data_IF_710385662849
#
_entry.id   IF_710385662849
#
_cell.length_a   1.000
_cell.length_b   1.000
_cell.length_c   1.000
_cell.angle_alpha   90.00
_cell.angle_beta   90.00
_cell.angle_gamma   90.00
#
_symmetry.space_group_name_H-M   'P 1'
#
loop_
_entity.id
_entity.type
_entity.pdbx_description
1 polymer ?
#
# COMPACT_ATOMS: atom_id res chain seq x y z
N UNK A 1 -17.05 39.96 24.84
CA UNK A 1 -16.60 38.71 24.77
C UNK A 1 -15.78 38.09 24.09
N UNK A 2 -14.60 38.18 23.67
CA UNK A 2 -14.04 37.40 22.84
C UNK A 2 -13.86 35.56 22.68
N UNK A 3 -13.64 35.30 21.93
CA UNK A 3 -14.40 33.82 21.78
C UNK A 3 -12.96 33.26 22.61
N UNK A 4 -13.09 32.09 23.03
CA UNK A 4 -11.86 31.71 23.84
C UNK A 4 -11.37 31.18 22.37
N UNK A 5 -9.26 31.14 22.37
CA UNK A 5 -8.88 31.15 21.35
C UNK A 5 -8.93 29.27 20.97
N UNK A 6 -8.84 28.95 22.61
CA UNK A 6 -8.91 27.45 22.47
C UNK A 6 -10.73 26.76 21.83
N UNK A 7 -11.31 27.04 22.00
CA UNK A 7 -12.76 26.62 21.66
C UNK A 7 -12.34 26.82 20.06
N UNK A 8 -12.00 27.98 19.53
CA UNK A 8 -11.79 28.25 18.19
C UNK A 8 -10.81 27.18 17.40
N UNK A 9 -9.56 27.13 18.20
CA UNK A 9 -8.94 25.65 17.73
C UNK A 9 -9.51 24.74 17.43
N UNK A 10 -10.43 24.37 18.38
CA UNK A 10 -11.20 23.05 18.38
C UNK A 10 -12.14 22.65 17.68
N UNK A 11 -12.78 23.70 17.29
CA UNK A 11 -13.66 24.25 16.13
C UNK A 11 -13.01 24.01 14.35
N UNK A 12 -12.30 24.20 14.58
CA UNK A 12 -10.88 24.42 13.31
C UNK A 12 -10.35 23.27 13.20
N UNK A 13 -10.09 22.35 14.11
CA UNK A 13 -9.21 20.88 13.98
C UNK A 13 -10.50 20.59 13.51
N UNK A 14 -11.72 20.07 14.26
CA UNK A 14 -13.17 19.18 13.78
C UNK A 14 -13.64 19.90 12.58
N UNK A 15 -13.63 20.52 12.02
CA UNK A 15 -14.37 21.08 10.78
C UNK A 15 -12.67 20.33 9.89
N UNK A 16 -12.02 20.34 10.30
CA UNK A 16 -10.61 19.89 9.50
C UNK A 16 -10.74 18.24 9.17
N UNK A 17 -11.45 17.78 10.24
CA UNK A 17 -11.24 16.10 10.23
C UNK A 17 -12.97 15.70 9.82
N UNK A 18 -13.42 16.71 9.70
CA UNK A 18 -15.25 16.52 8.94
C UNK A 18 -14.98 16.63 7.23
N UNK A 19 -13.92 17.28 6.61
CA UNK A 19 -13.72 17.78 5.59
C UNK A 19 -12.67 16.03 4.79
N UNK A 20 -11.72 15.65 5.91
CA UNK A 20 -11.40 14.62 5.51
C UNK A 20 -12.25 13.24 5.30
N UNK A 21 -12.86 13.32 6.58
CA UNK A 21 -14.59 11.92 6.35
C UNK A 21 -14.82 12.15 5.27
N UNK A 22 -15.46 13.49 4.93
CA UNK A 22 -16.36 13.73 3.48
C UNK A 22 -15.77 13.20 2.50
N UNK A 23 -14.08 13.01 1.94
CA UNK A 23 -13.42 13.06 1.55
C UNK A 23 -13.52 11.31 1.17
N UNK A 24 -13.32 10.80 2.32
CA UNK A 24 -13.05 9.47 2.35
C UNK A 24 -14.57 8.45 2.23
N UNK A 25 -15.32 9.07 2.29
CA UNK A 25 -16.76 9.02 2.14
C UNK A 25 -16.73 8.95 0.80
N UNK A 26 -16.34 9.62 0.00
CA UNK A 26 -16.59 9.91 -1.88
C UNK A 26 -15.78 8.84 -2.03
N UNK A 27 -14.21 8.51 -1.62
CA UNK A 27 -13.80 7.83 -1.91
C UNK A 27 -14.23 6.27 -1.68
N UNK A 28 -14.64 5.78 -0.45
CA UNK A 28 -15.43 5.11 -0.59
C UNK A 28 -16.97 4.39 -1.29
N UNK A 29 -17.55 5.54 -1.92
CA UNK A 29 -18.67 4.98 -2.76
C UNK A 29 -17.88 5.06 -4.00
N UNK A 30 -16.39 5.33 -4.69
CA UNK A 30 -16.24 5.29 -5.96
C UNK A 30 -15.75 3.69 -5.71
N UNK A 31 -14.84 3.04 -4.60
CA UNK A 31 -14.58 1.77 -4.42
C UNK A 31 -15.59 0.59 -4.47
N UNK A 32 -16.85 1.30 -3.89
CA UNK A 32 -17.97 -0.07 -4.26
C UNK A 32 -18.53 0.03 -5.29
N UNK A 33 -18.46 0.84 -6.24
CA UNK A 33 -18.69 1.00 -7.42
C UNK A 33 -17.86 0.21 -8.09
N UNK A 34 -16.72 0.29 -8.04
CA UNK A 34 -15.24 -0.28 -8.48
C UNK A 34 -15.45 -2.49 -7.75
N UNK A 35 -15.68 -2.31 -6.69
CA UNK A 35 -15.84 -3.82 -6.58
C UNK A 35 -17.12 -4.23 -7.00
N UNK A 36 -18.38 -3.48 -7.44
CA UNK A 36 -19.35 -3.79 -7.91
C UNK A 36 -19.09 -4.16 -9.54
N UNK A 37 -18.14 -3.42 -9.66
CA UNK A 37 -17.96 -3.45 -11.33
C UNK A 37 -16.99 -4.78 -11.91
N UNK A 38 -16.28 -5.60 -10.88
CA UNK A 38 -14.89 -6.67 -10.86
C UNK A 38 -15.65 -8.05 -9.85
N UNK A 39 -16.99 -8.28 -10.08
CA UNK A 39 -17.02 -8.95 -9.19
C UNK A 39 -16.65 -10.76 -9.28
N UNK A 40 -15.98 -11.11 -10.49
CA UNK A 40 -14.93 -11.85 -11.36
C UNK A 40 -13.59 -12.12 -9.64
N UNK A 41 -13.22 -10.64 -9.84
CA UNK A 41 -11.89 -10.36 -8.60
C UNK A 41 -12.33 -10.44 -7.52
N UNK A 42 -13.42 -9.79 -6.96
CA UNK A 42 -13.45 -9.20 -5.45
C UNK A 42 -15.22 -10.57 -5.04
N UNK A 43 -15.44 -11.38 -5.81
CA UNK A 43 -16.78 -12.39 -4.94
C UNK A 43 -15.81 -12.80 -3.70
N UNK A 44 -14.40 -13.45 -4.05
CA UNK A 44 -14.11 -14.33 -2.92
C UNK A 44 -13.32 -13.41 -1.91
N UNK A 45 -13.34 -13.55 -0.80
CA UNK A 45 -12.48 -12.86 0.20
C UNK A 45 -13.14 -11.81 0.51
N UNK A 46 -12.45 -10.92 1.54
CA UNK A 46 -13.33 -10.13 2.62
C UNK A 46 -12.86 -8.36 2.03
N UNK A 47 -13.41 -8.66 0.95
CA UNK A 47 -13.45 -7.45 -0.34
C UNK A 47 -15.02 -6.62 0.01
N UNK A 48 -14.99 -6.29 1.38
CA UNK A 48 -16.82 -5.85 1.55
C UNK A 48 -16.37 -4.22 1.72
N UNK A 49 -17.83 -3.49 2.06
CA UNK A 49 -17.56 -2.31 2.41
C UNK A 49 -16.87 -1.77 3.83
N UNK A 50 -16.41 -2.28 4.27
CA UNK A 50 -15.38 -2.30 5.21
C UNK A 50 -14.42 -1.97 5.04
N UNK A 51 -13.67 -3.10 4.65
CA UNK A 51 -12.23 -2.48 3.29
C UNK A 51 -12.14 -1.43 2.86
N UNK A 52 -13.10 -1.18 1.74
CA UNK A 52 -13.39 0.36 1.02
C UNK A 52 -13.48 1.70 1.94
N UNK A 53 -14.09 0.93 3.27
CA UNK A 53 -14.06 2.62 3.75
C UNK A 53 -12.48 2.67 4.53
N UNK A 54 -11.94 1.53 5.10
CA UNK A 54 -10.90 1.85 5.66
C UNK A 54 -9.60 2.55 4.47
N UNK A 55 -9.48 1.38 3.16
CA UNK A 55 -8.52 2.11 1.98
C UNK A 55 -9.04 3.31 1.75
N UNK A 56 -10.59 3.98 1.62
CA UNK A 56 -10.54 5.29 1.16
C UNK A 56 -10.05 6.26 2.60
N UNK A 57 -10.41 5.93 3.76
CA UNK A 57 -10.04 7.00 5.02
C UNK A 57 -8.18 6.77 4.87
N UNK A 58 -7.76 5.65 4.26
CA UNK A 58 -6.20 5.56 4.79
C UNK A 58 -5.78 6.93 3.87
N UNK A 59 -6.44 6.55 2.35
CA UNK A 59 -5.69 7.91 1.56
C UNK A 59 -6.04 9.10 1.95
N UNK A 60 -7.51 9.32 1.98
CA UNK A 60 -8.07 10.83 2.59
C UNK A 60 -6.90 11.51 3.32
N UNK A 61 -6.66 10.69 4.65
CA UNK A 61 -6.02 11.40 5.44
C UNK A 61 -4.15 11.43 5.18
N UNK A 62 -3.97 10.76 4.08
CA UNK A 62 -2.68 11.15 3.55
C UNK A 62 -2.48 11.98 2.86
N UNK A 63 -3.34 12.64 2.52
CA UNK A 63 -3.70 13.59 0.81
C UNK A 63 -4.84 14.18 0.82
N UNK A 64 -4.93 14.82 2.44
CA UNK A 64 -6.55 15.62 2.30
C UNK A 64 -6.49 17.41 2.03
N UNK A 65 -5.43 17.25 1.44
CA UNK A 65 -5.46 18.41 0.53
C UNK A 65 -6.11 18.65 -1.46
N UNK A 66 -5.77 16.87 -1.42
CA UNK A 66 -6.65 16.41 -2.86
C UNK A 66 -8.12 16.46 -2.63
N UNK A 67 -8.81 16.48 -3.91
CA UNK A 67 -10.03 16.20 -3.66
C UNK A 67 -10.04 14.47 -4.78
N UNK A 68 -11.58 14.23 -4.40
CA UNK A 68 -11.79 12.85 -4.71
C UNK A 68 -11.75 12.25 -5.99
N UNK A 69 -11.64 13.23 -6.82
CA UNK A 69 -10.97 12.43 -8.30
C UNK A 69 -9.41 12.10 -8.56
N UNK A 70 -8.73 13.32 -7.44
CA UNK A 70 -7.40 13.41 -7.58
C UNK A 70 -7.10 12.22 -7.21
N UNK A 71 -8.28 11.36 -6.03
CA UNK A 71 -7.97 10.52 -4.65
C UNK A 71 -7.98 9.09 -5.80
N UNK A 72 -9.12 8.98 -6.69
CA UNK A 72 -9.46 7.77 -6.99
C UNK A 72 -8.39 6.79 -7.52
N UNK A 73 -7.67 7.19 -7.99
CA UNK A 73 -6.27 6.31 -8.72
C UNK A 73 -5.74 5.55 -7.85
N UNK A 74 -5.29 6.59 -6.61
CA UNK A 74 -4.76 6.21 -5.24
C UNK A 74 -5.20 4.95 -5.20
N UNK A 75 -6.85 5.40 -4.44
CA UNK A 75 -7.44 4.39 -3.83
C UNK A 75 -7.43 3.20 -4.66
N UNK A 76 -7.40 2.91 -5.92
CA UNK A 76 -7.94 1.55 -6.54
C UNK A 76 -6.40 0.81 -6.81
N UNK A 77 -5.34 1.80 -6.69
CA UNK A 77 -3.78 1.08 -6.56
C UNK A 77 -3.98 0.39 -5.36
N UNK A 78 -3.95 0.98 -4.29
CA UNK A 78 -4.40 0.69 -2.56
C UNK A 78 -5.23 -1.11 -3.30
N UNK A 79 -6.76 -1.05 -3.95
CA UNK A 79 -7.36 -2.15 -3.99
C UNK A 79 -7.06 -3.29 -4.61
N UNK A 80 -6.12 -2.92 -5.67
CA UNK A 80 -5.23 -3.92 -6.70
C UNK A 80 -4.22 -4.51 -5.84
N UNK A 81 -3.22 -3.74 -4.92
CA UNK A 81 -2.82 -4.45 -4.38
C UNK A 81 -3.25 -5.47 -3.00
N UNK A 82 -4.60 -5.45 -2.79
CA UNK A 82 -5.27 -6.23 -1.54
C UNK A 82 -6.05 -7.81 -2.39
N UNK A 83 -6.25 -7.08 -3.56
CA UNK A 83 -6.80 -7.99 -4.78
C UNK A 83 -5.78 -8.93 -4.62
N UNK A 84 -3.74 -8.81 -4.97
CA UNK A 84 -3.06 -9.10 -5.85
C UNK A 84 -2.59 -9.95 -4.67
N UNK A 85 -2.57 -9.35 -3.27
CA UNK A 85 -2.62 -10.26 -2.14
C UNK A 85 -3.20 -11.49 -1.54
N UNK A 86 -4.74 -11.00 -1.80
CA UNK A 86 -5.37 -12.52 -1.99
C UNK A 86 -5.28 -13.37 -2.81
N UNK A 87 -4.86 -12.54 -3.99
CA UNK A 87 -4.54 -13.71 -5.14
C UNK A 87 -3.40 -14.93 -5.07
N UNK A 88 -2.19 -14.31 -4.19
CA UNK A 88 -0.95 -15.05 -4.30
C UNK A 88 -1.19 -15.85 -2.81
N UNK A 89 -1.43 -15.28 -1.99
CA UNK A 89 -1.36 -15.83 -0.33
C UNK A 89 -2.34 -16.78 -0.51
N UNK A 90 -3.83 -16.67 -0.93
CA UNK A 90 -5.07 -17.49 -0.35
C UNK A 90 -5.44 -18.28 -1.75
N UNK A 91 -5.00 -18.23 -2.95
CA UNK A 91 -5.82 -18.38 -3.80
C UNK A 91 -4.10 -19.50 -4.89
N UNK A 92 -3.59 -19.19 -4.56
CA UNK A 92 -2.62 -19.53 -5.73
C UNK A 92 -1.88 -21.16 -4.59
N UNK A 93 -2.23 -21.80 -5.22
CA UNK A 93 -1.75 -23.57 -4.55
C UNK A 93 -0.60 -23.96 -4.70
N UNK A 94 -0.33 -23.79 -5.75
CA UNK A 94 1.56 -24.01 -6.30
C UNK A 94 2.55 -22.93 -6.55
N UNK A 95 3.92 -23.32 -6.71
CA UNK A 95 4.94 -22.07 -7.38
C UNK A 95 4.61 -22.21 -8.67
N UNK A 96 3.82 -22.75 -9.36
CA UNK A 96 3.58 -22.50 -10.57
C UNK A 96 2.50 -21.86 -11.06
N UNK A 97 1.78 -21.79 -10.55
CA UNK A 97 0.26 -20.58 -10.53
C UNK A 97 0.83 -19.26 -10.16
N UNK A 98 1.71 -19.16 -9.10
CA UNK A 98 2.01 -17.98 -8.73
C UNK A 98 3.17 -17.31 -9.98
N UNK A 99 4.13 -18.22 -10.31
CA UNK A 99 4.84 -17.58 -11.42
C UNK A 99 4.17 -17.09 -12.71
N UNK A 100 3.16 -18.00 -12.96
CA UNK A 100 2.44 -17.40 -14.30
C UNK A 100 1.16 -15.89 -13.89
N UNK A 101 0.99 -16.39 -12.59
CA UNK A 101 0.25 -15.03 -12.10
C UNK A 101 1.40 -14.03 -12.04
N UNK A 102 2.44 -13.91 -11.67
CA UNK A 102 3.87 -12.49 -11.82
C UNK A 102 3.85 -12.57 -13.35
N UNK A 103 4.12 -13.59 -14.20
CA UNK A 103 5.05 -13.28 -15.61
C UNK A 103 3.16 -12.70 -16.16
N UNK A 104 1.98 -12.82 -15.90
CA UNK A 104 0.94 -11.83 -16.80
C UNK A 104 0.80 -10.86 -16.20
N UNK A 105 0.69 -10.63 -15.16
CA UNK A 105 0.82 -9.16 -14.00
C UNK A 105 2.20 -7.99 -14.81
N UNK A 106 3.06 -8.70 -14.82
CA UNK A 106 4.04 -8.42 -15.55
C UNK A 106 3.89 -7.76 -17.17
N UNK A 107 3.38 -8.47 -17.56
CA UNK A 107 3.21 -8.46 -18.92
C UNK A 107 2.04 -7.16 -19.59
N UNK A 108 1.16 -7.32 -18.11
CA UNK A 108 -0.16 -6.42 -18.21
C UNK A 108 0.70 -4.93 -18.05
N UNK A 109 1.61 -5.27 -17.00
CA UNK A 109 2.07 -3.57 -16.18
C UNK A 109 3.15 -2.80 -17.62
N UNK A 110 3.64 -3.49 -18.63
CA UNK A 110 3.92 -3.18 -19.71
C UNK A 110 3.02 -2.65 -20.82
N UNK A 111 1.85 -2.94 -20.83
CA UNK A 111 1.06 -2.81 -21.88
C UNK A 111 0.56 -3.82 -22.52
N UNK A 112 0.50 -5.48 -22.45
CA UNK A 112 0.15 -6.52 -22.69
C UNK A 112 -1.56 -6.56 -22.51
N UNK A 113 -2.22 -6.73 -23.47
CA UNK A 113 -3.62 -6.92 -23.22
C UNK A 113 -3.90 -8.07 -21.96
N UNK A 114 -5.01 -7.65 -21.39
CA UNK A 114 -5.44 -8.66 -20.19
C UNK A 114 -6.11 -9.90 -20.85
N UNK A 115 -5.78 -11.00 -20.17
CA UNK A 115 -6.62 -12.40 -21.22
C UNK A 115 -8.02 -12.54 -20.73
N UNK A 116 -9.27 -12.79 -21.07
CA UNK A 116 -10.26 -12.85 -20.25
C UNK A 116 -10.49 -13.37 -18.94
N UNK A 117 -9.94 -14.88 -18.70
CA UNK A 117 -9.61 -15.63 -17.74
C UNK A 117 -8.36 -14.63 -16.45
N UNK A 118 -8.29 -13.07 -16.22
CA UNK A 118 -7.45 -12.80 -16.16
C UNK A 118 -8.03 -11.64 -15.47
N UNK A 119 -8.89 -11.95 -14.56
CA UNK A 119 -9.68 -10.75 -13.38
C UNK A 119 -8.08 -9.68 -12.65
N UNK A 120 -7.45 -10.07 -12.79
CA UNK A 120 -6.61 -9.26 -11.51
C UNK A 120 -5.95 -8.53 -12.79
N UNK A 121 -5.49 -9.25 -14.15
CA UNK A 121 -4.64 -8.62 -14.98
C UNK A 121 -5.33 -7.30 -15.68
N UNK A 122 -7.12 -7.80 -16.10
CA UNK A 122 -7.84 -7.02 -16.37
C UNK A 122 -8.05 -5.33 -15.02
N UNK A 123 -7.79 -5.90 -14.19
CA UNK A 123 -8.20 -4.37 -13.55
C UNK A 123 -7.00 -3.53 -13.47
N UNK A 124 -5.80 -4.37 -13.56
CA UNK A 124 -4.70 -4.01 -13.58
C UNK A 124 -4.18 -3.13 -14.80
N UNK A 125 -4.97 -3.39 -15.93
CA UNK A 125 -4.80 -2.91 -17.34
C UNK A 125 -5.45 -1.76 -17.51
N UNK A 126 -6.72 -1.43 -16.69
CA UNK A 126 -7.58 -0.82 -16.81
C UNK A 126 -6.90 0.66 -15.72
N UNK A 127 -6.52 0.32 -14.55
CA UNK A 127 -5.61 0.84 -13.90
C UNK A 127 -4.51 1.87 -14.37
N UNK A 128 -3.96 0.96 -15.54
CA UNK A 128 -2.71 1.29 -16.21
C UNK A 128 -3.15 2.01 -17.11
N UNK A 129 -4.22 1.99 -17.75
CA UNK A 129 -4.71 2.92 -18.88
C UNK A 129 -5.26 4.28 -18.38
N UNK A 130 -5.64 4.47 -17.09
CA UNK A 130 -6.38 5.68 -16.53
C UNK A 130 -4.78 6.26 -16.17
N UNK A 131 -3.44 5.87 -15.94
CA UNK A 131 -2.66 6.15 -15.12
C UNK A 131 -1.44 6.61 -16.29
N UNK A 132 -1.98 6.05 -17.34
CA UNK A 132 -0.95 6.54 -18.89
C UNK A 132 -2.02 7.41 -19.49
N UNK A 133 -3.13 7.95 -18.80
CA UNK A 133 -3.91 9.13 -19.09
C UNK A 133 -3.49 10.74 -18.67
N UNK A 134 -2.65 10.34 -17.41
CA UNK A 134 -2.13 11.33 -17.14
C UNK A 134 -0.65 11.85 -17.72
N UNK A 135 -0.76 13.20 -18.25
CA UNK A 135 0.85 13.80 -18.63
C UNK A 135 1.89 13.16 -18.03
N UNK A 136 2.12 13.02 -16.58
CA UNK A 136 3.21 12.70 -15.94
C UNK A 136 4.02 11.30 -16.19
N UNK A 137 2.66 10.53 -16.86
CA UNK A 137 3.37 9.12 -17.02
C UNK A 137 4.36 9.11 -18.42
N UNK A 138 4.13 9.71 -19.19
CA UNK A 138 5.34 9.62 -20.65
C UNK A 138 6.41 9.58 -19.12
N UNK A 139 6.89 10.37 -18.77
CA UNK A 139 8.44 10.37 -18.00
C UNK A 139 8.38 9.31 -16.79
N UNK A 140 7.59 9.27 -15.63
CA UNK A 140 7.34 8.23 -14.39
C UNK A 140 6.72 7.20 -14.88
N UNK A 141 6.52 6.91 -15.77
CA UNK A 141 5.65 5.21 -15.87
C UNK A 141 6.81 4.11 -15.98
N UNK A 142 8.18 4.49 -16.51
CA UNK A 142 9.05 3.61 -15.91
C UNK A 142 9.13 3.06 -14.21
N UNK A 143 9.14 4.16 -14.00
CA UNK A 143 9.12 4.02 -12.33
C UNK A 143 8.08 3.17 -11.83
N UNK A 144 6.83 3.69 -12.19
CA UNK A 144 6.09 2.81 -12.01
C UNK A 144 5.96 1.22 -12.27
N UNK A 145 5.55 1.10 -13.23
CA UNK A 145 6.45 -0.50 -14.08
C UNK A 145 7.42 -1.12 -13.03
N UNK A 146 8.55 -0.26 -12.90
CA UNK A 146 9.97 -1.18 -12.04
C UNK A 146 8.95 -1.16 -10.74
N UNK A 147 8.06 -0.52 -10.17
CA UNK A 147 7.65 -0.67 -8.68
C UNK A 147 6.40 -1.91 -8.41
N UNK A 148 5.58 -2.30 -10.14
CA UNK A 148 4.80 -3.08 -9.94
C UNK A 148 5.97 -4.31 -10.11
N UNK A 149 6.99 -4.22 -11.02
CA UNK A 149 8.27 -5.67 -10.78
C UNK A 149 8.68 -5.92 -9.51
N UNK A 150 8.93 -5.22 -8.78
CA UNK A 150 9.21 -5.36 -7.21
C UNK A 150 8.38 -5.94 -6.18
N UNK A 151 7.19 -5.01 -6.53
CA UNK A 151 6.33 -5.99 -5.73
C UNK A 151 5.71 -7.80 -6.20
N UNK A 152 5.31 -7.17 -7.62
CA UNK A 152 5.43 -8.93 -7.76
C UNK A 152 6.45 -9.56 -7.78
N UNK A 153 7.67 -9.47 -7.97
CA UNK A 153 8.97 -10.58 -7.25
C UNK A 153 8.98 -10.55 -6.00
N UNK A 154 8.34 -9.78 -5.36
CA UNK A 154 9.15 -9.81 -3.14
C UNK A 154 7.19 -10.55 -3.29
N UNK A 155 6.59 -10.31 -3.65
CA UNK A 155 5.46 -11.58 -3.07
C UNK A 155 5.51 -13.36 -3.73
N UNK A 156 5.85 -12.70 -5.20
CA UNK A 156 6.30 -14.42 -5.54
C UNK A 156 7.68 -15.11 -4.22
N UNK A 157 8.54 -14.09 -3.70
CA UNK A 157 9.90 -14.80 -3.19
C UNK A 157 9.05 -14.94 -1.57
N UNK A 158 8.18 -14.45 -0.78
CA UNK A 158 7.21 -14.38 0.61
C UNK A 158 7.01 -15.64 0.32
N UNK A 159 5.49 -15.77 -0.84
CA UNK A 159 5.15 -17.54 -1.16
C UNK A 159 6.13 -18.70 -0.64
N UNK A 160 7.17 -18.71 -1.32
CA UNK A 160 8.04 -19.68 -1.76
C UNK A 160 8.66 -19.56 -0.23
N UNK A 161 9.15 -18.44 0.46
CA UNK A 161 9.65 -18.69 2.12
C UNK A 161 8.54 -19.54 2.72
N UNK A 162 7.39 -18.92 2.96
CA UNK A 162 6.45 -19.58 3.56
C UNK A 162 6.11 -20.70 3.40
N UNK A 163 5.72 -21.29 1.87
CA UNK A 163 5.96 -22.55 1.64
C UNK A 163 6.93 -23.42 1.99
N UNK A 164 8.08 -23.55 1.98
CA UNK A 164 9.44 -23.88 2.08
C UNK A 164 9.75 -23.72 3.32
N UNK A 165 9.00 -23.03 4.28
CA UNK A 165 8.84 -22.95 6.15
C UNK A 165 7.83 -24.21 6.58
N UNK A 166 6.65 -23.96 5.99
CA UNK A 166 5.68 -25.16 6.16
C UNK A 166 6.19 -26.61 5.78
N UNK A 167 7.00 -26.91 4.74
CA UNK A 167 7.60 -27.48 4.82
C UNK A 167 8.34 -28.22 5.18
N UNK A 168 9.10 -28.06 6.19
CA UNK A 168 10.08 -27.88 6.28
C UNK A 168 11.06 -28.43 5.79
N UNK A 169 11.53 -27.76 4.38
CA UNK A 169 12.15 -27.64 3.48
C UNK A 169 13.55 -27.07 3.78
N UNK A 170 13.08 -25.74 3.96
CA UNK A 170 14.54 -24.32 4.09
C UNK A 170 14.34 -23.77 5.14
N UNK A 171 15.40 -23.08 5.71
CA UNK A 171 15.04 -22.17 7.10
C UNK A 171 14.09 -21.03 6.31
N UNK A 172 13.62 -20.47 7.78
CA UNK A 172 13.06 -18.86 7.30
C UNK A 172 14.06 -18.50 7.36
N UNK A 173 13.27 -17.08 6.00
CA UNK A 173 15.07 -15.54 6.69
C UNK A 173 15.21 -15.66 7.45
N UNK A 174 15.96 -14.81 7.57
CA UNK A 174 16.10 -13.44 8.44
C UNK A 174 15.65 -12.67 8.57
N UNK A 175 15.37 -11.92 9.87
CA UNK A 175 14.55 -11.14 9.91
C UNK A 175 15.15 -10.02 8.94
N UNK A 176 16.14 -9.60 8.10
CA UNK A 176 16.78 -8.54 7.68
C UNK A 176 16.40 -9.06 6.05
N UNK A 177 16.49 -10.01 5.64
CA UNK A 177 15.99 -10.73 4.38
C UNK A 177 14.73 -10.39 4.16
N UNK A 178 13.82 -10.53 5.55
CA UNK A 178 12.52 -10.20 5.17
C UNK A 178 12.25 -9.02 5.25
N UNK A 179 12.87 -7.95 5.85
CA UNK A 179 12.64 -6.43 5.48
C UNK A 179 13.05 -5.80 4.32
N UNK A 180 14.21 -6.68 3.88
CA UNK A 180 14.96 -6.35 2.38
C UNK A 180 13.42 -6.63 1.34
N UNK A 181 12.58 -7.62 1.48
CA UNK A 181 11.52 -7.89 0.89
C UNK A 181 10.17 -7.14 0.65
N UNK A 182 10.19 -5.91 1.75
CA UNK A 182 8.96 -5.29 1.83
C UNK A 182 8.41 -4.50 1.03
N UNK A 183 8.73 -4.57 -0.25
CA UNK A 183 8.02 -4.84 -1.72
C UNK A 183 6.88 -5.60 -1.76
N UNK A 184 6.72 -6.68 -1.05
CA UNK A 184 6.05 -7.48 -0.68
C UNK A 184 4.24 -6.51 -0.12
N UNK A 185 4.57 -5.27 0.31
CA UNK A 185 3.63 -4.73 0.70
C UNK A 185 2.83 -3.39 -0.12
N UNK A 186 3.24 -3.18 -1.06
CA UNK A 186 3.05 -2.25 -2.42
C UNK A 186 2.70 -1.52 -2.09
N UNK A 187 3.51 -0.58 -0.96
CA UNK A 187 2.91 0.91 -0.63
C UNK A 187 3.41 1.98 -1.57
N UNK A 188 5.20 1.59 -2.49
CA UNK A 188 5.71 2.16 -3.34
C UNK A 188 5.27 2.38 -4.56
N UNK A 189 4.30 1.24 -5.37
CA UNK A 189 3.50 1.36 -6.44
C UNK A 189 2.18 2.09 -6.26
N UNK A 190 1.67 2.11 -5.20
CA UNK A 190 0.83 3.00 -4.93
C UNK A 190 1.06 4.76 -5.09
N UNK A 191 2.36 4.54 -3.85
CA UNK A 191 2.53 6.41 -3.88
C UNK A 191 3.54 6.17 -5.16
N UNK A 192 3.98 6.11 -6.19
CA UNK A 192 4.36 6.33 -7.77
C UNK A 192 3.40 6.45 -8.58
N UNK A 193 2.19 5.92 -8.32
CA UNK A 193 0.82 6.05 -8.82
C UNK A 193 0.02 7.58 -8.36
N UNK A 194 0.15 7.38 -7.52
CA UNK A 194 -0.07 8.78 -6.68
C UNK A 194 0.34 10.10 -7.59
N UNK A 195 1.58 10.12 -7.48
CA UNK A 195 2.81 11.30 -8.06
C UNK A 195 2.36 10.93 -9.59
N UNK A 196 2.09 10.08 -10.27
CA UNK A 196 1.58 10.19 -11.76
C UNK A 196 0.61 11.20 -11.30
N UNK A 197 -0.64 10.74 -11.43
CA UNK A 197 -1.66 11.74 -10.84
C UNK A 197 -1.85 12.60 -10.11
N UNK A 198 -1.29 13.18 -9.06
CA UNK A 198 -1.11 14.28 -8.65
C UNK A 198 0.00 15.09 -7.99
N UNK A 199 1.24 14.81 -8.41
CA UNK A 199 2.28 15.02 -8.42
C UNK A 199 2.60 16.75 -8.98
N UNK A 200 3.59 16.90 -8.51
CA UNK A 200 4.00 18.34 -8.94
C UNK A 200 4.67 18.15 -10.50
N UNK A 201 4.39 18.73 -11.60
CA UNK A 201 5.76 18.86 -12.82
C UNK A 201 7.27 18.50 -12.83
N UNK A 202 7.66 19.04 -11.48
CA UNK A 202 9.19 18.80 -11.13
C UNK A 202 9.76 17.43 -10.40
N UNK A 203 8.43 16.56 -10.29
CA UNK A 203 8.71 15.51 -9.38
C UNK A 203 10.12 14.32 -10.38
N UNK A 204 9.69 14.77 -11.37
CA UNK A 204 10.73 13.51 -12.19
C UNK A 204 11.97 13.90 -11.51
N UNK A 205 12.58 14.94 -11.38
CA UNK A 205 14.08 15.38 -11.14
C UNK A 205 14.18 15.00 -9.65
N UNK A 206 13.36 14.60 -8.62
CA UNK A 206 13.34 13.55 -7.83
C UNK A 206 12.99 12.75 -7.00
N UNK A 207 12.17 11.79 -8.34
CA UNK A 207 12.14 10.58 -8.51
C UNK A 207 12.19 9.85 -7.43
N UNK A 208 13.97 9.46 -7.89
CA UNK A 208 14.73 8.44 -6.89
C UNK A 208 14.63 8.74 -5.63
N UNK A 209 14.86 10.40 -4.87
CA UNK A 209 14.66 10.39 -3.58
C UNK A 209 13.25 10.15 -2.79
N UNK A 210 12.12 10.46 -3.90
CA UNK A 210 10.62 10.02 -3.64
C UNK A 210 10.50 8.68 -3.45
N UNK A 211 11.55 7.77 -4.17
CA UNK A 211 10.86 6.16 -4.19
C UNK A 211 11.83 5.91 -3.05
N UNK A 212 13.10 6.29 -2.81
CA UNK A 212 13.66 5.64 -1.50
C UNK A 212 13.34 6.24 0.00
N UNK A 213 12.34 7.28 0.22
CA UNK A 213 11.98 8.03 1.39
C UNK A 213 10.46 7.08 1.39
N UNK A 214 10.01 6.68 0.29
CA UNK A 214 8.88 6.08 0.04
C UNK A 214 8.96 4.18 0.64
N UNK A 215 10.18 3.60 -0.13
CA UNK A 215 10.72 2.32 0.18
C UNK A 215 10.77 2.10 2.02
N UNK A 216 11.44 3.50 2.27
CA UNK A 216 11.43 3.75 3.97
C UNK A 216 10.73 3.34 4.58
N UNK A 217 9.68 4.23 4.28
CA UNK A 217 8.20 4.46 5.27
C UNK A 217 7.33 2.62 4.54
N UNK A 218 7.87 1.92 3.90
CA UNK A 218 7.25 0.83 3.58
C UNK A 218 8.26 0.02 3.98
N UNK A 219 9.03 -0.05 4.78
CA UNK A 219 9.05 -1.06 5.71
C UNK A 219 9.04 -0.74 6.71
N UNK A 220 9.22 0.39 7.54
CA UNK A 220 8.30 0.68 8.70
C UNK A 220 6.93 0.39 9.16
N UNK A 221 6.14 0.48 7.92
CA UNK A 221 4.67 0.07 7.89
C UNK A 221 4.49 -1.49 7.35
N UNK A 222 5.51 -2.47 7.12
CA UNK A 222 5.79 -3.62 6.95
C UNK A 222 5.64 -4.21 8.22
N UNK A 223 6.36 -3.56 9.57
CA UNK A 223 6.48 -3.99 10.84
C UNK A 223 5.42 -3.49 11.76
N UNK A 224 5.20 -2.54 11.26
CA UNK A 224 3.79 -2.36 11.73
C UNK A 224 2.20 -2.93 11.73
N UNK A 225 2.29 -3.46 10.33
CA UNK A 225 1.24 -4.32 10.34
C UNK A 225 1.83 -6.10 10.91
N UNK A 226 2.85 -6.40 10.89
CA UNK A 226 3.35 -7.49 11.28
C UNK A 226 2.94 -7.68 13.06
N UNK A 227 3.48 -6.17 13.49
CA UNK A 227 3.31 -6.29 15.32
C UNK A 227 1.42 -6.05 15.20
N UNK A 228 0.95 -5.93 14.44
CA UNK A 228 -0.60 -5.72 14.74
C UNK A 228 -1.60 -7.31 13.90
N UNK A 229 -0.63 -7.83 13.40
CA UNK A 229 -1.08 -8.86 12.57
C UNK A 229 -1.32 -10.16 13.16
N UNK A 230 0.21 -10.83 14.23
CA UNK A 230 0.57 -11.37 14.41
C UNK A 230 -0.53 -12.86 14.31
N UNK A 231 -1.68 -12.46 15.65
CA UNK A 231 -2.00 -13.35 16.21
C UNK A 231 -3.08 -14.33 14.59
N UNK A 232 -3.20 -13.36 13.77
CA UNK A 232 -4.06 -13.54 12.90
C UNK A 232 -3.01 -13.98 11.49
N UNK A 233 -1.87 -13.69 11.44
CA UNK A 233 -1.40 -14.28 10.44
C UNK A 233 -0.51 -15.82 10.40
N UNK A 234 -0.42 -16.07 12.19
CA UNK A 234 -0.69 -16.94 12.68
C UNK A 234 -1.57 -18.16 12.32
N UNK A 235 -2.60 -17.64 12.30
CA UNK A 235 -4.05 -18.54 12.15
C UNK A 235 -3.94 -18.78 10.53
N UNK A 236 -3.44 -17.50 9.79
CA UNK A 236 -3.36 -18.03 8.22
C UNK A 236 -2.36 -18.95 7.86
N UNK A 237 -1.82 -18.67 8.60
CA UNK A 237 -0.11 -19.51 8.47
C UNK A 237 0.97 -18.96 7.21
N UNK A 238 0.59 -16.98 7.31
CA UNK A 238 1.24 -16.23 6.88
C UNK A 238 2.73 -16.17 7.77
N UNK A 239 3.32 -15.30 6.51
CA UNK A 239 4.99 -15.10 6.94
C UNK A 239 4.84 -13.81 7.80
N UNK A 240 5.56 -13.36 9.31
CA UNK A 240 5.32 -12.79 10.20
C UNK A 240 6.95 -11.96 10.67
N UNK A 241 7.25 -10.99 11.07
CA UNK A 241 8.24 -10.56 11.70
C UNK A 241 8.87 -11.50 12.85
N UNK A 242 7.29 -11.27 13.66
CA UNK A 242 7.92 -11.88 15.05
C UNK A 242 7.84 -13.13 14.63
N UNK A 243 7.39 -14.14 14.10
CA UNK A 243 8.08 -15.65 13.33
C UNK A 243 9.71 -15.92 13.66
N UNK A 244 10.15 -14.59 13.15
CA UNK A 244 11.98 -14.99 12.73
C UNK A 244 12.61 -14.60 13.62
N UNK A 245 12.11 -14.31 14.82
CA UNK A 245 12.87 -14.05 16.33
C UNK A 245 12.60 -14.28 17.51
N UNK A 246 13.63 -14.44 18.21
CA UNK A 246 13.17 -15.23 19.55
C UNK A 246 12.56 -13.95 20.68
N UNK A 247 12.28 -13.25 20.38
CA UNK A 247 11.87 -12.16 20.82
C UNK A 247 11.53 -10.92 20.19
N UNK A 248 10.03 -10.70 20.40
CA UNK A 248 8.77 -9.75 20.19
C UNK A 248 9.98 -8.17 19.89
N UNK A 249 10.46 -8.18 21.35
CA UNK A 249 11.43 -6.74 20.93
C UNK A 249 12.36 -6.66 20.40
N UNK A 250 12.98 -7.28 19.96
CA UNK A 250 13.72 -7.18 18.79
C UNK A 250 12.65 -6.25 17.23
N UNK A 251 11.85 -6.81 16.42
CA UNK A 251 11.00 -6.42 15.81
C UNK A 251 10.58 -5.18 16.44
N UNK A 252 10.46 -4.77 17.75
CA UNK A 252 9.86 -3.13 17.95
C UNK A 252 11.15 -2.17 18.10
N UNK A 253 12.09 -2.85 18.31
CA UNK A 253 13.47 -2.09 18.06
C UNK A 253 13.87 -1.52 16.29
N UNK A 254 13.71 -2.48 15.65
CA UNK A 254 13.71 -2.63 14.48
C UNK A 254 13.04 -1.02 13.94
N UNK A 255 11.31 -1.32 14.30
CA UNK A 255 10.93 -0.34 13.94
C UNK A 255 10.79 0.81 14.15
N UNK A 256 11.51 1.14 15.43
CA UNK A 256 12.27 2.46 15.99
C UNK A 256 13.12 2.71 15.02
N UNK A 257 14.25 1.86 14.64
CA UNK A 257 15.12 2.81 13.55
C UNK A 257 14.55 2.66 11.94
N UNK A 258 13.50 2.11 11.80
CA UNK A 258 12.77 2.46 10.38
C UNK A 258 12.23 3.46 10.64
N UNK A 259 11.28 3.67 11.97
CA UNK A 259 10.69 5.16 11.75
C UNK A 259 11.65 6.62 11.97
N UNK A 260 13.02 6.08 12.98
CA UNK A 260 13.73 7.69 12.59
C UNK A 260 14.37 7.57 11.44
N UNK A 261 14.69 6.65 10.24
CA UNK A 261 15.36 6.41 9.12
C UNK A 261 14.51 7.10 8.23
N UNK A 262 12.98 7.04 8.41
CA UNK A 262 11.79 7.57 6.90
C UNK A 262 11.78 8.60 7.44
N UNK A 263 11.70 9.30 9.03
CA UNK A 263 11.97 10.47 9.49
C UNK A 263 12.92 11.47 8.87
N UNK A 264 14.09 11.53 8.41
CA UNK A 264 15.40 11.74 8.57
C UNK A 264 14.85 12.16 6.93
N UNK A 265 14.82 10.78 5.96
CA UNK A 265 14.86 11.15 4.46
C UNK A 265 13.73 11.97 4.11
N UNK A 266 12.64 12.05 4.81
CA UNK A 266 11.32 12.80 4.95
C UNK A 266 11.59 14.29 5.28
N UNK A 267 12.42 14.46 6.19
CA UNK A 267 12.83 16.04 6.86
C UNK A 267 13.83 16.54 5.21
N UNK A 268 14.77 15.86 5.11
CA UNK A 268 15.35 16.11 3.67
C UNK A 268 14.41 16.48 2.45
N UNK A 269 13.67 15.99 2.38
CA UNK A 269 12.43 16.10 1.24
C UNK A 269 11.71 17.24 1.30
N UNK A 270 11.61 17.93 2.67
CA UNK A 270 10.59 19.01 2.80
C UNK A 270 10.88 20.01 2.38
N UNK A 271 11.94 20.58 1.89
CA UNK A 271 12.65 21.53 1.22
C UNK A 271 12.80 21.74 -0.15
N UNK A 272 12.78 20.28 -0.89
CA UNK A 272 12.35 20.16 -2.23
C UNK A 272 10.54 20.11 -2.52
N UNK A 273 10.39 18.59 -2.16
CA UNK A 273 9.70 18.15 -1.85
C UNK A 273 8.34 18.03 -0.91
N UNK A 274 8.03 19.41 -0.08
CA UNK A 274 6.83 19.78 0.80
C UNK A 274 5.57 18.75 0.78
N UNK A 275 5.18 18.52 -0.25
CA UNK A 275 3.47 18.38 -1.17
C UNK A 275 3.70 16.47 -0.26
N UNK A 276 4.73 15.88 -1.19
CA UNK A 276 5.28 14.62 -1.16
C UNK A 276 5.38 13.96 0.07
N UNK A 277 6.31 15.02 0.78
CA UNK A 277 7.34 14.52 2.26
C UNK A 277 5.57 14.63 3.16
N UNK A 278 5.12 15.46 2.99
CA UNK A 278 3.67 15.93 4.15
C UNK A 278 2.58 14.10 3.66
N UNK A 279 2.38 13.70 2.20
CA UNK A 279 1.79 12.71 2.09
C UNK A 279 2.28 11.41 2.80
N UNK A 280 3.77 11.14 2.42
CA UNK A 280 4.18 9.92 3.07
C UNK A 280 4.67 10.13 4.82
N UNK A 281 4.65 11.38 5.56
CA UNK A 281 4.91 11.46 6.57
C UNK A 281 2.69 11.18 7.46
N UNK A 282 2.17 11.49 6.82
CA UNK A 282 0.49 11.09 6.94
C UNK A 282 0.19 10.03 6.70
N UNK A 283 0.77 9.11 5.78
CA UNK A 283 0.64 7.86 5.25
C UNK A 283 1.16 7.35 6.70
N UNK A 284 2.33 7.58 7.10
CA UNK A 284 3.32 6.71 8.10
C UNK A 284 2.66 6.86 9.58
N UNK A 285 1.68 8.29 9.84
CA UNK A 285 1.17 8.58 10.72
C UNK A 285 -0.33 8.33 10.77
N UNK A 286 -1.07 7.57 9.91
CA UNK A 286 -2.20 7.32 9.79
C UNK A 286 -2.60 5.55 10.27
N UNK A 287 -1.65 4.90 9.09
CA UNK A 287 -1.24 3.56 9.34
C UNK A 287 -1.37 2.85 10.54
N UNK A 288 0.37 3.78 11.24
CA UNK A 288 0.69 3.28 12.31
C UNK A 288 -0.68 3.52 13.18
N UNK A 289 -1.61 5.05 13.26
CA UNK A 289 -2.65 4.60 14.53
C UNK A 289 -3.96 3.50 14.09
N UNK A 290 -4.30 3.49 12.39
CA UNK A 290 -4.96 2.54 12.07
C UNK A 290 -4.60 1.45 12.77
N UNK A 291 -3.52 0.31 12.79
CA UNK A 291 -3.43 -0.34 13.13
C UNK A 291 -3.22 -1.02 14.56
N UNK A 292 -3.17 0.28 15.35
CA UNK A 292 -3.20 -0.21 16.80
C UNK A 292 -4.73 -0.10 17.25
N UNK A 293 -5.80 -0.07 16.63
CA UNK A 293 -7.20 -0.30 16.47
C UNK A 293 -7.38 -1.36 15.95
N UNK A 294 -7.17 -1.37 14.67
CA UNK A 294 -7.97 -2.32 13.75
C UNK A 294 -6.99 -2.72 12.52
N UNK A 295 -7.57 -3.76 11.97
CA UNK A 295 -6.71 -4.46 10.44
C UNK A 295 -7.20 -3.65 9.41
N UNK A 296 -6.72 -4.06 7.71
CA UNK A 296 -7.53 -3.32 6.81
C UNK A 296 -8.97 -4.70 6.79
N UNK A 297 -8.31 -5.73 6.82
CA UNK A 297 -9.44 -7.10 6.63
C UNK A 297 -10.21 -6.57 7.46
N UNK A 298 -10.32 -6.52 8.72
CA UNK A 298 -11.23 -6.48 9.40
C UNK A 298 -11.67 -7.54 10.31
N UNK A 299 -10.82 -9.06 9.97
CA UNK A 299 -11.28 -10.36 10.61
C UNK A 299 -10.40 -10.55 11.21
N UNK A 300 -10.89 -10.76 12.52
CA UNK A 300 -10.28 -10.83 14.03
C UNK A 300 -10.36 -12.09 13.96
#
# INVERSE_FOLDING_TARGET
MAPDVRAIDELREAAGHGRICALAAQGQRDLQRCLAAHPALFAAGPFDAALASSVALAIAFSAPECDAAELRLTNRAVLWGFALDWQVDHLATSAAEVDQLVRRQLAVAAGAPATVDDPLGRFLAEFRADLAAAPAFATLGGAWREAVRRTLEAMRREWHWRTAGRDGRLPLPSLADYLANADNLACTVVNVGHWISTGDPDAPDRLDRLVAASDAVQRALRLVNDLATYERDLRWGDLNAIMLVEDRAVVERELTGLLARATDLLDELRADCPREAAYLTRQLGYTSGFYRSTDFWGVA
#
